data_IF_699143178070
#
_entry.id   IF_699143178070
#
_cell.length_a   1.000
_cell.length_b   1.000
_cell.length_c   1.000
_cell.angle_alpha   90.00
_cell.angle_beta   90.00
_cell.angle_gamma   90.00
#
_symmetry.space_group_name_H-M   'P 1'
#
loop_
_entity.id
_entity.type
_entity.pdbx_description
1 polymer ?
#
# COMPACT_ATOMS: atom_id res chain seq x y z
N UNK A 1 7.18 -10.24 -7.58
CA UNK A 1 7.71 -11.41 -7.08
C UNK A 1 7.34 -12.60 -7.94
N UNK A 2 8.10 -13.94 -7.87
CA UNK A 2 7.51 -15.16 -8.36
C UNK A 2 6.82 -15.86 -7.22
N UNK A 3 5.82 -15.73 -6.87
CA UNK A 3 4.83 -16.60 -5.92
C UNK A 3 4.96 -17.86 -5.95
N UNK A 4 5.39 -18.89 -6.54
CA UNK A 4 5.87 -19.77 -6.81
C UNK A 4 7.74 -20.72 -5.61
N UNK A 5 8.22 -19.47 -5.52
CA UNK A 5 9.07 -19.80 -5.30
C UNK A 5 9.21 -18.69 -3.60
N UNK A 6 8.17 -18.80 -3.02
CA UNK A 6 7.57 -18.31 -1.95
C UNK A 6 7.91 -18.66 -0.23
N UNK A 7 8.34 -19.13 0.37
CA UNK A 7 8.93 -20.12 1.48
C UNK A 7 8.81 -19.58 2.17
N UNK A 8 8.02 -19.93 3.69
CA UNK A 8 8.58 -19.46 5.08
C UNK A 8 10.22 -19.89 5.14
N UNK A 9 11.14 -20.28 5.02
CA UNK A 9 12.34 -20.63 4.99
C UNK A 9 13.24 -19.97 4.50
N UNK A 10 12.47 -18.99 2.90
CA UNK A 10 13.96 -17.54 2.33
C UNK A 10 13.37 -16.84 3.73
N UNK A 11 12.78 -16.64 4.29
CA UNK A 11 12.60 -15.52 5.41
C UNK A 11 13.24 -15.61 7.09
N UNK A 12 14.65 -15.31 7.41
CA UNK A 12 15.49 -15.21 8.26
C UNK A 12 15.11 -13.77 8.94
N UNK A 13 13.90 -13.68 10.61
CA UNK A 13 14.09 -13.02 11.05
C UNK A 13 14.64 -12.94 12.28
N UNK A 14 15.52 -11.82 12.93
CA UNK A 14 16.06 -12.07 14.36
C UNK A 14 14.96 -10.83 14.87
N UNK A 15 14.90 -11.43 15.88
CA UNK A 15 13.92 -10.35 16.97
C UNK A 15 14.74 -9.36 17.88
N UNK A 16 14.63 -8.32 18.38
CA UNK A 16 15.26 -7.77 19.79
C UNK A 16 15.95 -8.11 20.72
N UNK A 17 15.45 -9.63 20.95
CA UNK A 17 16.10 -10.45 21.99
C UNK A 17 17.06 -11.00 21.62
N UNK A 18 17.19 -10.91 20.38
CA UNK A 18 17.92 -12.11 19.68
C UNK A 18 17.76 -13.32 19.55
N UNK A 19 16.39 -13.44 18.86
CA UNK A 19 16.11 -14.82 18.90
C UNK A 19 15.88 -15.11 17.23
N UNK A 20 16.27 -15.99 16.71
CA UNK A 20 16.08 -16.13 15.33
C UNK A 20 15.02 -16.89 14.98
N UNK A 21 14.01 -16.50 14.22
CA UNK A 21 12.60 -16.93 13.79
C UNK A 21 12.28 -16.84 12.39
N UNK A 22 11.67 -18.46 12.05
CA UNK A 22 11.41 -18.58 10.24
C UNK A 22 10.11 -18.39 10.84
N UNK A 23 9.05 -17.54 9.76
CA UNK A 23 7.76 -17.57 9.64
C UNK A 23 6.73 -19.59 9.69
N UNK A 24 6.35 -19.49 10.32
CA UNK A 24 4.93 -20.42 10.48
C UNK A 24 4.61 -20.95 8.75
N UNK A 25 4.20 -19.35 7.76
CA UNK A 25 3.74 -19.26 6.74
C UNK A 25 4.50 -17.74 6.03
N UNK A 26 4.47 -18.28 4.85
CA UNK A 26 4.64 -16.95 3.50
C UNK A 26 3.59 -17.47 2.46
N UNK A 27 3.28 -15.97 1.78
CA UNK A 27 2.08 -16.45 0.91
C UNK A 27 2.36 -14.68 0.50
N UNK A 28 1.32 -14.92 -0.79
CA UNK A 28 1.35 -13.72 -0.98
C UNK A 28 -0.31 -12.46 -0.97
N UNK A 29 -1.17 -13.32 -0.25
CA UNK A 29 -2.35 -13.33 -0.25
C UNK A 29 -2.21 -12.00 1.01
N UNK A 30 -3.00 -11.02 1.08
CA UNK A 30 -3.79 -10.15 -0.03
C UNK A 30 -3.32 -10.10 -1.33
N UNK A 31 -1.70 -9.97 -1.40
CA UNK A 31 -0.87 -8.62 -2.83
C UNK A 31 -1.39 -10.46 -3.83
N UNK A 32 -2.28 -10.79 -4.35
CA UNK A 32 -2.34 -11.91 -5.31
C UNK A 32 -2.42 -11.58 -6.66
N UNK A 33 -3.09 -10.57 -7.10
CA UNK A 33 -3.08 -10.03 -8.07
C UNK A 33 -1.71 -9.66 -8.59
N UNK A 34 -1.55 -9.72 -10.20
CA UNK A 34 -0.22 -10.47 -10.95
C UNK A 34 0.71 -8.64 -10.63
N UNK A 35 0.20 -7.30 -10.96
CA UNK A 35 0.20 -5.86 -10.82
C UNK A 35 0.23 -5.73 -9.23
N UNK A 36 0.57 -6.76 -8.26
CA UNK A 36 0.48 -6.50 -7.23
C UNK A 36 1.73 -7.65 -6.30
N UNK A 37 2.06 -8.56 -6.88
CA UNK A 37 3.31 -9.27 -6.34
C UNK A 37 4.20 -8.62 -6.04
N UNK A 38 4.23 -7.87 -5.40
CA UNK A 38 5.90 -6.84 -4.59
C UNK A 38 5.93 -7.09 -3.48
N UNK A 39 4.42 -7.82 -2.78
CA UNK A 39 4.77 -7.76 -1.20
C UNK A 39 4.85 -9.63 -0.82
N UNK A 40 5.18 -9.88 0.75
CA UNK A 40 4.53 -11.32 1.19
C UNK A 40 4.11 -10.49 2.21
N UNK A 41 3.32 -11.62 2.76
CA UNK A 41 2.64 -11.67 4.01
C UNK A 41 3.50 -12.70 4.89
N UNK A 42 4.03 -12.71 5.69
CA UNK A 42 4.37 -13.78 6.69
C UNK A 42 3.71 -13.70 7.87
N UNK A 43 3.34 -15.25 8.44
CA UNK A 43 3.14 -15.23 9.90
C UNK A 43 3.42 -15.93 10.54
N UNK A 44 4.14 -15.62 11.59
CA UNK A 44 5.26 -15.92 12.77
C UNK A 44 5.03 -15.60 14.23
N UNK A 45 5.90 -15.88 15.07
CA UNK A 45 5.73 -15.72 16.30
C UNK A 45 7.00 -14.80 16.48
N UNK A 46 6.93 -13.24 15.77
CA UNK A 46 7.26 -12.10 15.69
C UNK A 46 7.57 -11.38 16.96
N UNK A 47 6.92 -11.51 18.21
CA UNK A 47 7.04 -11.03 19.40
C UNK A 47 5.96 -10.66 20.03
N UNK A 48 5.66 -9.83 20.81
CA UNK A 48 4.52 -8.46 21.69
C UNK A 48 3.97 -7.67 21.20
N UNK A 49 3.03 -7.43 22.16
CA UNK A 49 2.31 -5.97 21.92
C UNK A 49 3.24 -4.94 22.41
N UNK A 50 4.48 -4.74 22.97
CA UNK A 50 5.64 -4.13 23.54
C UNK A 50 5.70 -3.28 22.84
N UNK A 51 5.86 -1.77 23.13
CA UNK A 51 6.64 -0.70 22.39
C UNK A 51 7.99 -0.72 22.75
N UNK A 52 8.65 -0.28 21.08
CA UNK A 52 10.22 0.54 21.54
C UNK A 52 10.12 1.24 22.54
N UNK A 53 11.26 0.16 23.15
CA UNK A 53 11.45 1.29 24.76
C UNK A 53 11.56 0.85 26.17
N UNK A 54 10.49 -0.02 25.51
CA UNK A 54 9.71 -0.84 26.83
C UNK A 54 10.31 -2.07 27.30
N UNK A 55 11.19 -2.41 28.44
CA UNK A 55 11.77 -3.93 29.03
C UNK A 55 11.95 -4.67 28.37
N UNK A 56 10.53 -5.24 27.80
CA UNK A 56 9.61 -6.84 28.02
C UNK A 56 9.64 -6.95 26.25
N UNK A 57 9.69 -5.32 25.73
CA UNK A 57 9.24 -5.50 24.42
C UNK A 57 9.91 -6.49 23.00
N UNK A 58 9.29 -7.15 22.25
CA UNK A 58 9.66 -8.35 21.64
C UNK A 58 9.43 -7.89 20.37
N UNK A 59 10.33 -7.63 19.48
CA UNK A 59 9.53 -7.48 17.94
C UNK A 59 10.95 -7.96 16.93
N UNK A 60 10.60 -7.99 15.54
CA UNK A 60 11.32 -7.92 14.60
C UNK A 60 12.56 -6.74 14.22
N UNK A 61 13.80 -7.12 14.89
CA UNK A 61 14.92 -5.80 14.50
C UNK A 61 15.53 -6.33 13.41
N UNK A 62 15.45 -7.20 12.47
CA UNK A 62 16.44 -7.46 11.49
C UNK A 62 15.65 -8.84 10.25
N UNK A 63 15.37 -8.68 9.33
CA UNK A 63 15.30 -9.95 8.14
C UNK A 63 16.34 -10.07 7.34
N UNK A 64 16.71 -11.11 6.94
CA UNK A 64 17.44 -11.54 5.81
C UNK A 64 16.41 -12.83 4.91
N UNK A 65 16.86 -12.72 4.09
CA UNK A 65 16.38 -13.49 2.92
C UNK A 65 17.95 -14.86 2.92
N UNK A 66 17.82 -15.45 2.69
CA UNK A 66 18.54 -16.77 3.03
C UNK A 66 18.52 -18.00 2.48
N UNK A 67 19.78 -18.40 1.80
CA UNK A 67 19.71 -19.36 0.92
C UNK A 67 19.61 -20.89 1.75
N UNK A 68 17.91 -21.02 1.42
CA UNK A 68 17.57 -22.66 2.34
C UNK A 68 17.74 -24.04 0.87
N UNK A 69 18.25 -23.64 -0.02
CA UNK A 69 18.26 -24.40 -1.26
C UNK A 69 17.10 -24.24 -2.53
N UNK A 70 16.03 -23.36 -2.06
CA UNK A 70 15.05 -22.93 -3.07
C UNK A 70 14.58 -21.48 -2.90
N UNK A 71 15.56 -20.96 -3.61
CA UNK A 71 15.64 -19.25 -2.83
C UNK A 71 14.43 -18.46 -3.80
N UNK A 72 13.96 -17.66 -3.00
CA UNK A 72 12.79 -16.44 -3.18
C UNK A 72 13.39 -15.50 -4.62
N UNK A 73 13.02 -15.61 -5.38
CA UNK A 73 13.40 -14.91 -6.73
C UNK A 73 12.31 -14.02 -7.14
N UNK A 74 12.84 -12.90 -7.54
CA UNK A 74 12.05 -11.85 -7.97
C UNK A 74 12.19 -11.54 -10.25
N UNK A 75 11.39 -11.31 -10.49
CA UNK A 75 11.01 -10.94 -11.86
C UNK A 75 11.52 -9.51 -11.89
N UNK A 76 12.68 -9.33 -12.56
CA UNK A 76 13.13 -8.03 -12.95
C UNK A 76 12.76 -7.53 -14.87
N UNK A 77 13.48 -5.92 -14.99
CA UNK A 77 13.68 -6.14 -16.00
C UNK A 77 14.79 -6.56 -17.31
N UNK A 78 15.49 -7.25 -16.64
CA UNK A 78 16.76 -8.14 -17.10
C UNK A 78 16.14 -9.63 -17.55
N UNK A 79 15.30 -10.21 -16.31
CA UNK A 79 15.29 -11.56 -16.04
C UNK A 79 14.82 -11.36 -14.64
N UNK A 80 15.07 -12.97 -14.28
CA UNK A 80 15.07 -13.32 -13.21
C UNK A 80 16.16 -13.15 -11.91
N UNK A 81 15.93 -12.68 -10.84
CA UNK A 81 16.87 -12.41 -9.37
C UNK A 81 16.96 -13.43 -8.66
N UNK A 82 17.49 -13.53 -8.10
CA UNK A 82 17.68 -14.09 -6.50
C UNK A 82 17.68 -13.04 -5.53
N UNK A 83 16.79 -13.73 -4.38
CA UNK A 83 16.14 -12.46 -3.57
C UNK A 83 17.71 -12.63 -2.37
N UNK A 84 18.65 -13.75 -2.47
CA UNK A 84 19.36 -14.43 -1.43
C UNK A 84 20.47 -13.14 -1.22
N UNK A 85 20.81 -12.85 0.72
CA UNK A 85 21.76 -11.44 0.77
C UNK A 85 20.76 -10.24 1.07
N UNK A 86 19.38 -10.14 0.59
CA UNK A 86 18.58 -8.98 0.81
C UNK A 86 18.24 -8.94 2.27
N UNK A 87 18.43 -7.48 3.39
CA UNK A 87 18.54 -7.58 4.05
C UNK A 87 17.50 -6.40 4.60
N UNK A 88 16.77 -6.05 5.94
CA UNK A 88 16.24 -5.18 6.42
C UNK A 88 16.68 -4.73 7.47
N UNK A 89 16.99 -3.88 8.48
CA UNK A 89 17.00 -3.57 10.17
C UNK A 89 15.92 -2.52 10.26
N UNK A 90 15.13 -2.71 11.20
CA UNK A 90 14.26 -2.00 11.56
C UNK A 90 14.27 -1.25 13.18
N UNK A 91 14.32 -0.18 13.30
CA UNK A 91 15.02 0.49 14.70
C UNK A 91 13.55 0.94 15.15
N UNK A 92 12.84 -0.24 15.84
CA UNK A 92 11.44 -0.03 15.93
C UNK A 92 10.55 0.25 15.70
N UNK A 93 10.41 -0.10 14.10
CA UNK A 93 9.23 -0.31 13.01
C UNK A 93 8.55 -1.69 13.18
N UNK A 94 7.74 -1.17 14.49
CA UNK A 94 6.26 -2.60 14.68
C UNK A 94 5.07 -1.51 14.95
N UNK A 95 3.90 -2.65 14.57
CA UNK A 95 2.67 -1.78 14.71
C UNK A 95 2.40 -1.52 15.95
N UNK A 96 2.94 -0.94 17.26
CA UNK A 96 2.78 -0.95 18.54
C UNK A 96 3.93 0.45 18.73
N UNK A 97 4.74 0.66 17.85
CA UNK A 97 5.64 1.94 18.00
C UNK A 97 5.65 2.58 17.01
N UNK A 98 5.24 2.58 15.92
CA UNK A 98 4.96 3.22 14.55
C UNK A 98 4.12 2.36 13.74
N UNK A 99 3.13 3.50 13.66
CA UNK A 99 1.77 2.57 12.66
C UNK A 99 2.03 2.88 11.17
N UNK A 100 1.39 2.56 10.43
CA UNK A 100 1.87 1.48 8.96
C UNK A 100 2.13 3.16 8.07
N UNK A 101 2.99 3.07 7.12
CA UNK A 101 3.68 4.13 6.27
C UNK A 101 3.54 3.95 5.01
N UNK A 102 3.72 5.26 4.19
CA UNK A 102 4.09 4.98 2.71
C UNK A 102 5.47 4.32 2.81
N UNK A 103 5.78 3.52 1.61
CA UNK A 103 7.32 2.97 1.65
C UNK A 103 7.75 3.51 0.01
N UNK A 104 6.83 3.71 -1.24
CA UNK A 104 7.11 4.30 -2.36
C UNK A 104 5.52 4.64 -2.85
N UNK A 105 5.55 5.17 -3.80
CA UNK A 105 4.69 5.87 -4.85
C UNK A 105 5.69 5.85 -6.28
N UNK A 106 4.52 5.11 -7.00
CA UNK A 106 4.79 5.58 -8.28
C UNK A 106 3.57 6.15 -9.18
N UNK A 107 3.96 7.40 -10.23
CA UNK A 107 2.89 7.42 -11.40
C UNK A 107 2.84 6.31 -12.31
N UNK A 108 1.59 5.90 -13.04
CA UNK A 108 1.37 5.92 -14.53
C UNK A 108 0.78 6.02 -15.08
N UNK A 109 0.71 5.54 -16.40
CA UNK A 109 -0.85 5.61 -16.92
C UNK A 109 -1.85 4.46 -16.83
N UNK A 110 -2.97 4.85 -16.73
CA UNK A 110 -4.13 4.16 -16.18
C UNK A 110 -4.03 3.24 -17.66
N UNK A 111 -4.14 3.82 -19.07
CA UNK A 111 -4.12 2.69 -19.76
C UNK A 111 -5.69 2.50 -20.51
N UNK A 112 -5.72 1.57 -21.10
CA UNK A 112 -6.69 1.35 -21.79
C UNK A 112 -7.74 0.35 -20.99
N UNK A 113 -7.18 -0.76 -20.15
CA UNK A 113 -7.83 -1.58 -19.58
C UNK A 113 -7.13 -2.11 -18.44
N UNK A 114 -7.58 -2.73 -17.42
CA UNK A 114 -6.94 -3.34 -15.82
C UNK A 114 -6.21 -4.63 -15.99
N UNK A 115 -4.76 -3.81 -16.67
CA UNK A 115 -3.83 -4.74 -16.60
C UNK A 115 -3.22 -5.68 -15.95
N UNK A 116 -3.83 -6.62 -15.58
CA UNK A 116 -2.86 -7.15 -14.15
C UNK A 116 -3.66 -7.43 -12.92
N UNK A 117 -4.84 -7.08 -12.91
CA UNK A 117 -5.77 -7.10 -11.93
C UNK A 117 -6.67 -8.14 -11.96
N UNK A 118 -7.44 -9.35 -10.81
CA UNK A 118 -8.06 -10.54 -10.66
C UNK A 118 -6.88 -11.69 -10.40
N UNK A 119 -7.49 -12.66 -10.63
CA UNK A 119 -6.30 -13.81 -10.68
C UNK A 119 -6.58 -15.30 -10.03
N UNK A 120 -7.03 -15.25 -8.99
CA UNK A 120 -7.75 -15.89 -8.20
C UNK A 120 -9.19 -16.11 -8.03
N UNK A 121 -10.02 -17.18 -8.70
CA UNK A 121 -11.71 -16.98 -8.71
C UNK A 121 -12.09 -17.04 -7.21
N UNK A 122 -11.78 -17.54 -6.26
CA UNK A 122 -12.58 -17.56 -5.15
C UNK A 122 -12.57 -16.19 -3.87
N UNK A 123 -10.98 -15.60 -4.44
CA UNK A 123 -11.41 -14.09 -3.93
C UNK A 123 -12.19 -12.96 -4.59
N UNK A 124 -12.29 -13.44 -5.96
CA UNK A 124 -12.90 -12.47 -7.06
C UNK A 124 -14.24 -12.45 -6.36
N UNK A 125 -15.05 -13.07 -5.75
CA UNK A 125 -16.33 -13.07 -5.71
C UNK A 125 -16.65 -12.07 -3.85
N UNK A 126 -16.80 -11.03 -4.15
CA UNK A 126 -17.54 -9.56 -3.33
C UNK A 126 -16.37 -8.65 -3.46
N UNK A 127 -14.86 -8.83 -3.53
CA UNK A 127 -14.19 -7.97 -3.64
C UNK A 127 -13.83 -7.44 -5.20
N UNK A 128 -14.19 -8.02 -6.29
CA UNK A 128 -13.68 -7.79 -7.41
C UNK A 128 -15.35 -7.23 -8.06
N UNK A 129 -15.09 -6.79 -9.11
CA UNK A 129 -14.22 -5.40 -9.57
C UNK A 129 -13.85 -4.20 -8.82
N UNK A 130 -13.01 -3.79 -8.38
CA UNK A 130 -12.51 -2.61 -7.76
C UNK A 130 -11.10 -1.46 -8.59
N UNK A 131 -11.23 -2.16 -9.56
CA UNK A 131 -10.12 -1.40 -10.31
C UNK A 131 -10.79 -0.04 -10.78
N UNK A 132 -10.12 0.59 -11.61
CA UNK A 132 -10.60 2.54 -11.74
C UNK A 132 -11.23 2.24 -13.08
N UNK A 133 -11.56 1.39 -13.85
CA UNK A 133 -12.71 1.20 -15.15
C UNK A 133 -14.09 1.27 -14.46
N UNK A 134 -13.75 -0.18 -13.26
CA UNK A 134 -14.88 -0.61 -12.46
C UNK A 134 -15.55 0.81 -11.65
N UNK A 135 -14.84 1.39 -11.18
CA UNK A 135 -15.30 2.85 -10.31
C UNK A 135 -15.43 3.97 -10.97
N UNK A 136 -14.47 4.34 -11.68
CA UNK A 136 -14.41 5.75 -13.00
C UNK A 136 -14.94 5.43 -14.23
N UNK A 137 -15.32 4.46 -14.98
CA UNK A 137 -15.09 4.39 -16.37
C UNK A 137 -13.62 4.55 -16.76
N UNK A 138 -12.38 4.61 -16.11
CA UNK A 138 -10.78 4.70 -16.39
C UNK A 138 -10.11 6.19 -15.68
N UNK A 139 -9.33 6.54 -16.24
CA UNK A 139 -8.67 7.71 -15.93
C UNK A 139 -7.61 8.06 -16.79
N UNK A 140 -6.65 9.37 -16.39
CA UNK A 140 -5.71 9.13 -17.54
C UNK A 140 -4.24 8.66 -16.49
N UNK A 141 -4.15 8.71 -15.38
CA UNK A 141 -2.89 8.79 -14.60
C UNK A 141 -3.40 7.59 -13.60
N UNK A 142 -2.44 6.88 -12.92
CA UNK A 142 -2.58 5.73 -11.92
C UNK A 142 -1.86 6.55 -11.05
N UNK A 143 -1.63 6.55 -9.64
CA UNK A 143 -0.78 6.95 -8.58
C UNK A 143 -0.89 5.83 -7.82
N UNK A 144 -0.15 4.30 -7.68
CA UNK A 144 0.10 3.47 -6.91
C UNK A 144 0.83 3.82 -5.57
N UNK A 145 0.34 3.63 -4.62
CA UNK A 145 0.90 3.49 -3.50
C UNK A 145 1.60 2.46 -2.97
N UNK A 146 2.64 1.91 -2.17
CA UNK A 146 3.13 0.89 -1.60
C UNK A 146 3.38 1.10 0.09
N UNK A 147 2.62 0.39 0.75
CA UNK A 147 1.81 0.28 2.39
C UNK A 147 3.08 -0.70 2.76
N UNK A 148 3.68 -0.06 4.20
CA UNK A 148 4.32 -1.11 5.10
C UNK A 148 3.52 -2.23 5.89
N UNK A 149 2.16 -1.69 5.55
CA UNK A 149 1.19 -2.60 6.37
C UNK A 149 -0.37 -2.41 6.06
N UNK A 150 -1.23 -3.02 6.26
CA UNK A 150 -2.71 -2.16 5.74
C UNK A 150 -2.92 -1.20 6.22
N UNK A 151 -3.36 -0.24 5.00
CA UNK A 151 -3.85 1.23 5.45
C UNK A 151 -5.57 1.35 5.84
N UNK A 152 -5.71 0.75 6.63
CA UNK A 152 -7.38 1.05 7.44
C UNK A 152 -7.71 2.22 8.21
N UNK A 153 -8.93 2.50 7.90
CA UNK A 153 -9.31 3.73 9.20
C UNK A 153 -8.86 3.71 10.35
N UNK A 154 -9.40 2.32 10.56
CA UNK A 154 -9.31 1.84 12.18
C UNK A 154 -8.69 0.56 12.50
N UNK A 155 -7.63 0.16 11.74
CA UNK A 155 -7.29 -1.13 11.65
C UNK A 155 -8.39 -2.54 11.67
N UNK A 156 -9.80 -1.86 11.05
CA UNK A 156 -10.29 -3.31 11.14
C UNK A 156 -11.72 -2.80 9.89
N UNK A 157 -12.00 -1.46 9.99
CA UNK A 157 -12.57 -0.96 9.27
C UNK A 157 -12.21 -0.70 7.43
N UNK A 158 -12.95 -0.92 6.74
CA UNK A 158 -11.81 -0.95 5.27
C UNK A 158 -12.37 0.15 4.95
N UNK A 159 -11.07 0.91 3.90
CA UNK A 159 -10.98 1.85 3.64
C UNK A 159 -11.71 2.25 1.78
N UNK A 160 -12.38 3.30 1.87
CA UNK A 160 -13.69 2.96 1.22
C UNK A 160 -12.76 3.94 -0.43
N UNK A 161 -13.32 4.21 -1.69
CA UNK A 161 -12.98 5.07 -3.05
C UNK A 161 -13.21 6.74 -2.70
N UNK A 162 -13.97 7.00 -1.82
CA UNK A 162 -14.41 8.13 -1.27
C UNK A 162 -13.35 9.03 -0.19
N UNK A 163 -12.69 7.92 0.53
CA UNK A 163 -11.93 8.07 1.87
C UNK A 163 -10.69 8.93 1.62
N UNK A 164 -10.57 9.86 -0.27
CA UNK A 164 -9.18 10.10 -0.37
C UNK A 164 -8.63 11.62 0.36
N UNK A 165 -10.45 12.48 0.48
CA UNK A 165 -9.70 13.62 1.40
C UNK A 165 -9.98 13.83 2.91
N UNK A 166 -9.97 12.35 3.62
CA UNK A 166 -9.54 12.04 5.31
C UNK A 166 -8.18 12.03 5.06
N UNK A 167 -7.73 11.34 4.41
CA UNK A 167 -6.09 10.49 5.05
C UNK A 167 -5.22 11.02 3.97
N UNK A 168 -5.54 11.70 2.42
CA UNK A 168 -4.71 11.97 1.28
C UNK A 168 -4.57 13.03 1.12
N UNK A 169 -3.18 13.56 0.35
CA UNK A 169 -3.25 14.46 -0.80
C UNK A 169 -2.00 14.57 -1.63
N UNK A 170 -2.23 15.31 -2.60
CA UNK A 170 -1.08 15.14 -3.96
C UNK A 170 -0.30 16.52 -3.27
N UNK A 171 0.83 16.57 -3.46
CA UNK A 171 1.47 17.65 -4.13
C UNK A 171 2.28 18.20 -5.32
N UNK A 172 1.67 19.28 -6.15
CA UNK A 172 1.99 19.32 -7.50
C UNK A 172 2.87 20.68 -7.57
N UNK A 173 3.72 20.59 -8.41
CA UNK A 173 4.26 22.27 -8.51
C UNK A 173 3.48 23.26 -9.53
N UNK A 174 3.13 24.32 -9.34
CA UNK A 174 2.62 25.59 -9.85
C UNK A 174 3.46 26.08 -10.63
N UNK A 175 2.83 26.80 -11.74
CA UNK A 175 3.66 27.55 -12.82
C UNK A 175 4.67 28.39 -12.37
N UNK A 176 4.45 28.71 -11.50
CA UNK A 176 5.67 30.13 -10.44
C UNK A 176 6.71 29.36 -9.49
N UNK A 177 6.10 27.71 -9.43
CA UNK A 177 7.20 26.68 -8.65
C UNK A 177 6.61 26.71 -7.62
N UNK A 178 5.48 27.33 -7.06
CA UNK A 178 4.92 26.86 -5.82
C UNK A 178 4.34 25.70 -5.40
N UNK A 179 4.12 24.94 -4.21
CA UNK A 179 3.25 23.92 -4.31
C UNK A 179 1.49 24.16 -3.96
N UNK A 180 1.04 23.06 -5.36
CA UNK A 180 -0.20 22.95 -4.99
C UNK A 180 -0.84 21.60 -3.79
N UNK A 181 -1.60 21.77 -3.80
CA UNK A 181 -1.89 20.60 -2.81
C UNK A 181 -3.60 20.54 -3.18
N UNK A 182 -3.70 18.91 -4.22
CA UNK A 182 -4.18 18.26 -4.70
C UNK A 182 -5.56 17.86 -3.13
N UNK A 183 -6.25 18.16 -3.20
CA UNK A 183 -6.80 17.78 -1.19
C UNK A 183 -8.42 17.32 -1.62
N UNK A 184 -9.24 18.00 -2.50
CA UNK A 184 -10.46 17.53 -2.49
C UNK A 184 -10.60 16.50 -4.34
N UNK A 185 -11.80 15.52 -3.84
CA UNK A 185 -11.87 14.85 -5.14
C UNK A 185 -13.12 15.70 -6.49
N UNK A 186 -12.88 15.22 -7.54
CA UNK A 186 -13.70 15.79 -8.48
C UNK A 186 -13.35 18.03 -8.45
N UNK A 187 -12.14 17.99 -7.98
CA UNK A 187 -11.52 19.76 -8.04
C UNK A 187 -10.64 19.32 -9.55
N UNK A 188 -10.95 20.47 -10.27
CA UNK A 188 -9.99 20.77 -11.24
C UNK A 188 -8.58 21.99 -10.48
N UNK A 189 -7.46 21.29 -10.18
CA UNK A 189 -6.60 22.19 -9.56
C UNK A 189 -5.58 21.92 -11.16
N UNK A 190 -5.25 23.69 -11.10
CA UNK A 190 -4.03 24.24 -12.30
C UNK A 190 -3.00 24.29 -11.26
N UNK A 191 -2.21 23.33 -12.37
CA UNK A 191 -0.69 22.99 -12.01
C UNK A 191 0.11 23.43 -12.58
N UNK A 192 1.67 23.06 -13.06
CA UNK A 192 2.42 23.12 -13.83
C UNK A 192 2.02 22.46 -15.04
N UNK A 193 1.77 22.61 -16.27
CA UNK A 193 1.81 22.00 -17.38
C UNK A 193 0.35 21.99 -17.83
N UNK A 194 -0.77 22.19 -16.91
CA UNK A 194 -1.84 22.01 -16.90
C UNK A 194 -2.99 21.90 -15.93
N UNK A 195 -3.81 21.35 -16.11
CA UNK A 195 -5.12 20.72 -14.86
C UNK A 195 -5.41 19.31 -14.66
N UNK A 196 -4.85 19.39 -13.08
CA UNK A 196 -5.43 18.09 -12.27
C UNK A 196 -6.79 17.81 -11.89
N UNK A 197 -7.09 16.64 -11.84
CA UNK A 197 -8.69 16.08 -10.84
C UNK A 197 -7.96 14.82 -10.36
N UNK A 198 -8.03 14.83 -8.59
CA UNK A 198 -8.53 13.73 -8.45
C UNK A 198 -10.24 13.25 -8.57
N UNK A 199 -10.14 11.79 -8.71
CA UNK A 199 -11.22 11.42 -9.09
C UNK A 199 -11.74 10.10 -7.55
N UNK A 200 -10.49 9.52 -6.94
CA UNK A 200 -10.97 8.93 -5.82
C UNK A 200 -9.50 7.81 -5.82
N UNK A 201 -9.98 7.16 -4.37
CA UNK A 201 -9.80 5.35 -4.39
C UNK A 201 -9.79 4.37 -5.48
N UNK A 202 -8.72 3.70 -5.78
CA UNK A 202 -9.40 2.69 -6.48
C UNK A 202 -7.77 1.54 -5.99
N UNK A 203 -8.27 0.16 -5.89
CA UNK A 203 -7.74 -1.08 -5.76
C UNK A 203 -7.99 -1.09 -4.22
N UNK A 204 -9.17 -1.11 -4.06
CA UNK A 204 -9.85 -1.35 -2.65
C UNK A 204 -10.95 -2.83 -2.23
N UNK A 205 -12.28 -2.05 -3.20
CA UNK A 205 -13.42 -3.37 -2.91
C UNK A 205 -14.21 -2.38 -4.00
N UNK A 206 -15.38 -3.16 -4.06
CA UNK A 206 -16.24 -3.01 -5.28
C UNK A 206 -17.05 -1.49 -5.27
N UNK A 207 -17.29 -1.31 -6.39
CA UNK A 207 -18.08 -0.11 -6.53
C UNK A 207 -19.35 -0.11 -5.97
N UNK A 208 -19.42 1.50 -5.23
CA UNK A 208 -21.10 1.53 -4.80
C UNK A 208 -22.04 1.26 -6.00
N UNK A 209 -22.89 0.47 -5.25
CA UNK A 209 -23.94 0.11 -6.05
C UNK A 209 -24.79 -1.50 -5.87
N UNK A 210 -25.45 -2.58 -5.91
CA UNK A 210 -25.96 -3.52 -6.06
C UNK A 210 -25.62 -4.31 -4.63
N UNK A 211 -26.11 -3.08 -3.62
CA UNK A 211 -25.86 -3.75 -2.38
C UNK A 211 -24.84 -3.02 -1.47
N UNK A 212 -23.66 -2.97 -2.33
CA UNK A 212 -22.17 -1.88 -1.72
C UNK A 212 -22.51 -1.19 -1.32
N UNK A 213 -22.10 -0.66 -0.08
CA UNK A 213 -21.86 0.88 0.63
C UNK A 213 -21.30 0.82 1.82
N UNK A 214 -20.80 2.54 0.93
CA UNK A 214 -19.31 2.96 1.76
C UNK A 214 -19.78 3.25 2.98
N UNK A 215 -19.59 2.50 4.23
CA UNK A 215 -19.49 2.97 5.72
C UNK A 215 -18.94 1.33 6.39
N UNK A 216 -18.89 1.11 7.38
CA UNK A 216 -18.41 0.65 8.43
C UNK A 216 -18.59 -1.01 8.17
N UNK A 217 -19.44 -1.40 6.97
CA UNK A 217 -19.68 -3.06 6.45
C UNK A 217 -19.26 -2.35 4.89
N UNK A 218 -18.29 -1.93 4.82
CA UNK A 218 -17.70 -1.91 3.45
C UNK A 218 -16.38 -2.49 3.49
N UNK A 219 -16.59 -4.14 2.47
CA UNK A 219 -15.48 -5.19 2.20
C UNK A 219 -14.23 -4.47 1.23
N UNK A 220 -13.38 -4.09 1.50
CA UNK A 220 -12.42 -3.99 0.60
C UNK A 220 -11.25 -5.64 0.50
N UNK A 221 -10.16 -5.58 -0.35
CA UNK A 221 -9.36 -6.61 -0.78
C UNK A 221 -7.93 -6.68 0.15
N UNK A 222 -7.83 -5.88 1.35
CA UNK A 222 -7.16 -6.07 2.45
C UNK A 222 -5.71 -5.33 1.83
N UNK A 223 -5.41 -5.36 0.74
CA UNK A 223 -4.26 -5.58 0.04
C UNK A 223 -3.19 -4.51 0.46
N UNK A 224 -1.78 -4.53 0.44
CA UNK A 224 -0.99 -3.30 0.54
C UNK A 224 -0.55 -2.11 -0.62
N UNK A 225 -1.59 -2.33 -1.62
CA UNK A 225 -1.75 -1.21 -2.74
C UNK A 225 -2.45 -0.48 -2.67
N UNK A 226 -2.66 0.83 -2.76
CA UNK A 226 -4.04 1.73 -2.68
C UNK A 226 -3.91 2.44 -4.16
N UNK A 227 -4.50 2.86 -4.99
CA UNK A 227 -4.75 3.54 -6.16
C UNK A 227 -5.45 4.86 -5.98
N UNK A 228 -4.16 5.92 -6.37
CA UNK A 228 -5.26 7.42 -6.56
C UNK A 228 -5.67 7.57 -7.75
N UNK A 229 -6.35 7.44 -8.32
CA UNK A 229 -6.77 7.81 -9.60
C UNK A 229 -6.95 9.12 -10.31
N UNK A 230 -5.95 9.69 -11.16
CA UNK A 230 -6.03 11.11 -11.39
C UNK A 230 -6.65 11.34 -13.15
N UNK A 231 -7.58 12.39 -13.55
CA UNK A 231 -7.82 12.68 -14.59
C UNK A 231 -7.10 14.17 -15.45
N UNK A 232 -6.55 14.58 -16.56
CA UNK A 232 -6.02 15.52 -16.49
C UNK A 232 -4.59 16.04 -17.68
N UNK A 233 -3.76 17.34 -17.91
CA UNK A 233 -3.03 17.25 -18.70
C UNK A 233 -1.47 16.11 -18.25
N UNK A 234 -0.71 15.86 -19.69
CA UNK A 234 0.22 14.77 -19.26
C UNK A 234 1.32 15.90 -18.27
N UNK A 235 1.53 17.00 -19.06
CA UNK A 235 2.47 18.04 -18.54
C UNK A 235 2.37 18.43 -16.98
N UNK A 236 1.09 18.51 -16.59
CA UNK A 236 0.32 18.39 -15.79
C UNK A 236 0.88 17.35 -14.62
N UNK A 237 0.42 16.44 -14.72
CA UNK A 237 0.72 14.70 -14.05
C UNK A 237 2.53 14.79 -13.55
N UNK A 238 2.98 15.65 -14.79
CA UNK A 238 4.58 15.40 -14.62
C UNK A 238 4.94 16.36 -13.26
N UNK A 239 4.40 17.72 -13.25
CA UNK A 239 4.59 18.35 -12.26
C UNK A 239 3.98 17.90 -10.49
N UNK A 240 3.96 16.63 -10.62
CA UNK A 240 3.59 15.49 -9.50
C UNK A 240 4.72 14.90 -8.34
N UNK A 241 5.05 15.69 -7.56
CA UNK A 241 6.42 15.39 -6.54
C UNK A 241 6.26 14.45 -5.31
N UNK A 242 5.09 15.05 -4.92
CA UNK A 242 5.13 13.75 -3.59
C UNK A 242 2.90 13.39 -3.33
N UNK A 243 3.41 12.31 -2.45
CA UNK A 243 1.71 12.28 -1.88
C UNK A 243 2.23 12.04 -0.42
N UNK A 244 0.94 12.53 0.17
CA UNK A 244 0.94 12.60 1.56
C UNK A 244 -0.22 12.06 2.29
N UNK A 245 -0.03 11.78 3.68
CA UNK A 245 -0.78 10.97 4.74
C UNK A 245 0.16 12.13 5.64
N UNK A 246 -1.01 12.96 6.09
CA UNK A 246 -0.77 13.72 7.14
C UNK A 246 -1.35 13.32 8.43
N UNK A 247 -2.33 12.48 8.48
CA UNK A 247 -2.10 11.57 9.90
C UNK A 247 -2.64 12.95 11.22
N UNK A 248 -2.79 14.29 10.92
CA UNK A 248 -3.11 15.35 11.61
C UNK A 248 -4.18 16.43 11.44
N UNK A 249 -4.74 17.06 12.26
CA UNK A 249 -5.75 18.07 12.05
C UNK A 249 -7.13 17.71 11.56
N UNK A 250 -7.52 18.18 10.22
CA UNK A 250 -8.50 17.45 9.38
C UNK A 250 -8.56 16.33 8.86
N UNK A 251 -7.41 15.36 8.60
CA UNK A 251 -6.68 13.70 7.85
C UNK A 251 -6.72 13.29 9.66
N UNK A 252 -7.33 12.30 9.20
CA UNK A 252 -7.69 11.13 10.40
C UNK A 252 -6.54 10.29 9.89
N UNK A 253 -5.23 9.71 10.97
CA UNK A 253 -4.41 8.75 10.79
C UNK A 253 -5.16 7.44 9.69
N UNK A 254 -4.13 6.30 9.89
CA UNK A 254 -4.64 5.05 9.47
C UNK A 254 -4.06 3.77 10.49
N UNK A 255 -4.22 2.84 10.35
CA UNK A 255 -3.76 1.77 11.20
C UNK A 255 -3.87 0.68 10.54
N UNK A 256 -2.89 0.06 10.97
CA UNK A 256 -2.63 -1.40 10.74
C UNK A 256 -3.49 -2.30 11.25
N UNK A 257 -3.87 -4.06 10.77
CA UNK A 257 -4.61 -4.75 11.56
C UNK A 257 -4.21 -4.76 13.67
N UNK A 258 -5.06 -4.96 13.85
CA UNK A 258 -5.19 -4.54 15.34
C UNK A 258 -5.30 -3.30 15.92
N UNK A 259 -5.83 -2.36 14.90
CA UNK A 259 -5.79 -0.77 15.66
C UNK A 259 -7.47 -0.88 16.32
N UNK A 260 -7.23 0.94 17.07
CA UNK A 260 -8.67 0.63 17.64
C UNK A 260 -9.79 0.06 17.31
N UNK A 261 -10.52 -0.11 16.44
CA UNK A 261 -11.70 0.18 15.42
C UNK A 261 -12.13 1.38 15.84
N UNK A 262 -13.53 1.68 15.62
CA UNK A 262 -14.42 2.54 15.78
C UNK A 262 -15.12 2.60 17.28
N UNK A 263 -14.86 1.59 17.78
CA UNK A 263 -15.09 1.98 19.21
C UNK A 263 -14.04 1.03 20.43
N UNK A 264 -12.93 1.94 20.29
CA UNK A 264 -12.29 1.00 21.28
C UNK A 264 -12.33 0.55 22.85
N UNK A 265 -11.75 -0.44 23.10
CA UNK A 265 -12.02 -0.78 24.97
C UNK A 265 -11.01 -0.19 25.57
N UNK A 266 -11.08 0.11 26.59
CA UNK A 266 -10.72 0.75 27.55
C UNK A 266 -9.23 -0.22 27.83
N UNK A 267 -8.18 0.11 27.96
CA UNK A 267 -6.87 -0.84 28.91
C UNK A 267 -6.01 -1.60 27.63
N UNK A 268 -6.96 -1.71 26.61
CA UNK A 268 -6.61 -2.56 25.37
C UNK A 268 -5.62 -1.89 25.01
N UNK A 269 -4.28 -2.48 24.39
CA UNK A 269 -3.34 -1.69 23.26
C UNK A 269 -3.64 -2.03 21.79
N UNK A 270 -3.64 -1.03 21.20
CA UNK A 270 -4.12 -1.27 20.21
C UNK A 270 -2.83 -1.01 19.52
N UNK A 271 -2.57 -1.32 17.57
CA UNK A 271 -1.41 -0.65 16.92
C UNK A 271 -1.37 0.99 16.94
N UNK A 272 -0.10 1.50 16.75
CA UNK A 272 -0.10 3.19 16.98
C UNK A 272 -1.15 4.05 15.07
N UNK A 273 -1.77 4.80 15.15
CA UNK A 273 -1.61 5.50 14.34
C UNK A 273 -0.73 5.97 13.05
N UNK A 274 -0.92 5.83 12.20
CA UNK A 274 0.09 6.27 10.73
C UNK A 274 0.56 7.86 11.38
N UNK A 275 1.77 8.03 11.50
CA UNK A 275 3.13 9.36 11.35
C UNK A 275 2.56 10.19 10.43
N UNK A 276 2.57 11.49 10.70
CA UNK A 276 2.87 11.87 8.95
C UNK A 276 3.77 11.60 8.26
N UNK A 277 3.51 11.61 7.02
CA UNK A 277 4.26 10.79 6.02
C UNK A 277 4.40 11.72 4.59
N UNK A 278 5.24 11.87 3.72
CA UNK A 278 5.66 12.49 2.49
C UNK A 278 6.43 11.71 1.80
N UNK A 279 5.43 11.04 0.78
CA UNK A 279 6.48 10.16 0.07
C UNK A 279 6.73 10.83 -1.16
N UNK A 280 7.91 10.53 -1.72
CA UNK A 280 7.55 10.77 -3.15
C UNK A 280 7.40 10.37 -4.03
N UNK A 281 7.05 10.85 -5.10
CA UNK A 281 6.16 10.03 -6.38
C UNK A 281 7.78 9.89 -7.31
N UNK A 282 7.75 8.61 -7.99
CA UNK A 282 8.69 8.20 -9.14
C UNK A 282 7.27 8.58 -10.34
N UNK A 283 7.81 9.28 -10.92
CA UNK A 283 7.03 9.92 -12.06
C UNK A 283 8.09 8.53 -13.54
N UNK A 284 6.81 7.23 -13.37
CA UNK A 284 7.11 6.19 -14.20
C UNK A 284 5.95 6.60 -15.55
N UNK A 285 5.82 7.54 -16.36
CA UNK A 285 4.62 7.72 -17.39
C UNK A 285 5.86 7.01 -19.07
N UNK A 286 6.98 7.52 -18.99
CA UNK A 286 7.76 7.38 -20.12
C UNK A 286 8.53 5.61 -20.25
N UNK A 287 8.94 5.01 -18.62
CA UNK A 287 8.93 3.54 -18.86
C UNK A 287 7.95 3.15 -17.62
N UNK A 288 6.99 2.30 -17.57
CA UNK A 288 6.48 1.59 -16.60
C UNK A 288 6.71 1.45 -15.42
N UNK A 289 7.97 0.97 -15.60
CA UNK A 289 8.85 0.32 -14.68
C UNK A 289 7.80 -1.20 -14.15
N UNK A 290 7.09 -1.60 -15.35
CA UNK A 290 6.49 -2.71 -15.32
C UNK A 290 7.04 -4.06 -15.61
N UNK A 291 6.84 -5.00 -15.16
CA UNK A 291 7.46 -6.79 -15.47
C UNK A 291 6.37 -7.67 -15.47
N UNK A 292 5.80 -8.64 -16.19
CA UNK A 292 4.96 -9.40 -15.70
C UNK A 292 6.15 -10.60 -16.74
N UNK A 293 5.84 -11.70 -16.15
CA UNK A 293 5.67 -12.87 -16.36
C UNK A 293 4.47 -13.38 -17.42
N UNK A 294 3.44 -12.76 -17.87
CA UNK A 294 2.46 -13.18 -18.92
C UNK A 294 3.16 -12.88 -19.79
N UNK A 295 2.96 -13.96 -21.49
CA UNK A 295 3.68 -13.57 -22.32
C UNK A 295 2.91 -12.40 -23.26
#
# INVERSE_FOLDING_TARGET
>A
MLGSTVHPEDFLFTLTNGDQVVPNFAGLVPNWELNERNTVVVFGDFGNRGAPGEADAVYPAKLEIVDDGTPLRFLGPDGEASGVGLTWEGEGATGYGTGPQLIGAKLNYVGDAPVGEGGAPLFEQGLLPNDEFALYGGGNFRLRMLTSGGFTPTGITGLTPDAYERHFRIHATAEDGSTVLLSEIGVDYEVAGGTLRVLGLADLGQPLGDGVVYNDCYTEDVDNQIDIILEGDDAAARSITHVEVPSSGEYRPLYNPGGPGPEPFPDVRYTEPSPHDLEPVIIALDDPLRVSNVP
#
